data_IF_754234874046
#
_entry.id   IF_754234874046
#
_cell.length_a   1.000
_cell.length_b   1.000
_cell.length_c   1.000
_cell.angle_alpha   90.00
_cell.angle_beta   90.00
_cell.angle_gamma   90.00
#
_symmetry.space_group_name_H-M   'P 1'
#
loop_
_entity.id
_entity.type
_entity.pdbx_description
1 polymer ?
#
# COMPACT_ATOMS: atom_id res chain seq x y z
N UNK A 1 8.81 -13.65 -0.82
CA UNK A 1 7.58 -13.77 -0.80
C UNK A 1 7.15 -15.00 0.40
N UNK A 2 6.55 -14.91 1.07
CA UNK A 2 5.68 -16.10 2.47
C UNK A 2 4.13 -15.80 1.87
N UNK A 3 3.82 -17.21 1.35
CA UNK A 3 2.80 -17.51 1.09
C UNK A 3 2.40 -17.97 2.97
N UNK A 4 1.99 -17.37 3.51
CA UNK A 4 1.20 -17.68 4.80
C UNK A 4 0.21 -19.21 5.05
N UNK A 5 0.55 -19.76 5.19
CA UNK A 5 -0.68 -20.77 5.28
C UNK A 5 -0.82 -21.01 6.91
N UNK A 6 0.11 -20.30 8.00
CA UNK A 6 0.25 -20.43 9.16
C UNK A 6 0.39 -19.14 10.12
N UNK A 7 0.24 -17.92 9.12
CA UNK A 7 0.57 -16.81 10.21
C UNK A 7 0.12 -16.31 11.28
N UNK A 8 0.14 -16.73 12.70
CA UNK A 8 -0.42 -16.44 13.55
C UNK A 8 -0.36 -14.55 13.97
N UNK A 9 -1.38 -14.17 14.53
CA UNK A 9 -1.46 -12.97 14.43
C UNK A 9 -0.56 -11.97 15.46
N UNK A 10 0.58 -12.64 16.08
CA UNK A 10 1.55 -11.95 16.62
C UNK A 10 2.87 -11.68 15.75
N UNK A 11 2.60 -12.03 14.67
CA UNK A 11 3.93 -11.51 13.24
C UNK A 11 3.50 -10.58 12.66
N UNK A 12 1.87 -10.40 12.52
CA UNK A 12 1.46 -9.19 12.24
C UNK A 12 0.78 -7.66 12.72
N UNK A 13 1.48 -6.82 13.30
CA UNK A 13 1.08 -5.50 13.94
C UNK A 13 0.13 -4.75 13.76
N UNK A 14 -0.81 -4.91 12.26
CA UNK A 14 -1.78 -4.37 12.13
C UNK A 14 -3.03 -4.30 11.62
N UNK A 15 -3.34 -5.49 11.52
CA UNK A 15 -4.37 -6.25 10.77
C UNK A 15 -5.25 -7.05 12.04
N UNK A 16 -5.57 -6.68 12.87
CA UNK A 16 -6.89 -7.06 13.74
C UNK A 16 -8.09 -6.78 13.49
N UNK A 17 -8.68 -6.72 12.46
CA UNK A 17 -10.32 -6.12 12.05
C UNK A 17 -11.08 -5.88 13.15
N UNK A 18 -10.67 -6.77 13.95
CA UNK A 18 -11.74 -7.19 15.21
C UNK A 18 -11.31 -6.72 16.87
N UNK A 19 -10.44 -5.47 16.78
CA UNK A 19 -10.35 -4.97 18.25
C UNK A 19 -11.36 -4.35 18.92
N UNK A 20 -12.19 -4.95 19.58
CA UNK A 20 -13.62 -4.75 20.18
C UNK A 20 -14.66 -5.26 19.61
N UNK A 21 -14.62 -6.66 18.94
CA UNK A 21 -16.10 -7.48 18.77
C UNK A 21 -15.45 -8.84 19.68
N UNK A 22 -16.48 -8.62 20.74
CA UNK A 22 -15.78 -9.99 21.90
C UNK A 22 -16.62 -10.97 21.53
N UNK A 23 -16.96 -11.27 20.41
CA UNK A 23 -18.16 -12.22 19.54
C UNK A 23 -17.87 -13.48 18.86
N UNK A 24 -16.93 -13.02 18.63
CA UNK A 24 -15.88 -13.20 16.98
C UNK A 24 -14.47 -13.82 17.77
N UNK A 25 -14.51 -15.09 18.72
CA UNK A 25 -13.33 -15.58 18.77
C UNK A 25 -12.29 -15.52 17.73
N UNK A 26 -11.57 -15.20 17.36
CA UNK A 26 -10.01 -15.25 16.73
C UNK A 26 -10.07 -15.08 15.47
N UNK A 27 -11.02 -15.22 15.02
CA UNK A 27 -10.65 -15.26 13.78
C UNK A 27 -9.46 -14.30 12.69
N UNK A 28 -8.50 -14.64 12.76
CA UNK A 28 -8.15 -14.08 11.47
C UNK A 28 -8.18 -13.56 10.17
N UNK A 29 -7.94 -12.64 9.84
CA UNK A 29 -8.41 -12.35 8.02
C UNK A 29 -7.45 -13.26 7.43
N UNK A 30 -6.39 -13.56 7.24
CA UNK A 30 -5.88 -14.74 6.75
C UNK A 30 -6.82 -15.91 6.72
N UNK A 31 -7.38 -16.49 8.23
CA UNK A 31 -7.77 -17.32 8.48
C UNK A 31 -9.70 -17.83 7.73
N UNK A 32 -10.08 -16.16 7.62
CA UNK A 32 -11.05 -15.67 6.78
C UNK A 32 -11.10 -15.98 5.30
N UNK A 33 -10.04 -15.50 4.96
CA UNK A 33 -10.07 -15.85 3.41
C UNK A 33 -9.32 -16.95 2.64
N UNK A 34 -8.36 -17.90 4.08
CA UNK A 34 -7.89 -19.19 4.03
C UNK A 34 -9.39 -20.44 3.52
N UNK A 35 -10.07 -20.05 4.45
CA UNK A 35 -11.29 -21.00 4.62
C UNK A 35 -12.30 -20.66 3.38
N UNK A 36 -12.27 -20.25 2.95
CA UNK A 36 -12.93 -19.79 1.51
C UNK A 36 -12.17 -19.88 0.22
N UNK A 37 -11.11 -20.79 0.04
CA UNK A 37 -10.71 -21.52 -0.64
C UNK A 37 -9.35 -20.06 -1.30
N UNK A 38 -9.12 -18.50 -0.65
CA UNK A 38 -8.43 -17.89 -1.25
C UNK A 38 -6.87 -18.33 -1.18
N UNK A 39 -5.81 -18.29 -1.21
CA UNK A 39 -4.45 -18.10 -0.88
C UNK A 39 -4.20 -16.61 -0.65
N UNK A 40 -3.44 -16.51 0.60
CA UNK A 40 -3.09 -15.28 1.21
C UNK A 40 -1.45 -15.25 0.79
N UNK A 41 -1.36 -13.83 -0.17
CA UNK A 41 0.44 -13.31 0.18
C UNK A 41 0.13 -12.52 0.80
N UNK A 42 1.12 -12.41 1.59
CA UNK A 42 2.11 -10.94 2.19
C UNK A 42 3.20 -10.95 1.84
N UNK A 43 3.39 -9.91 1.68
CA UNK A 43 5.14 -9.31 0.75
C UNK A 43 5.68 -7.95 1.56
N UNK A 44 6.91 -8.15 1.72
CA UNK A 44 7.59 -7.13 1.72
C UNK A 44 7.94 -6.05 0.94
N UNK A 45 7.34 -4.43 0.82
CA UNK A 45 8.37 -3.58 0.23
C UNK A 45 10.06 -3.71 -0.30
N UNK A 46 10.04 -3.13 -1.29
CA UNK A 46 11.36 -2.57 -1.46
C UNK A 46 11.97 -1.70 -0.23
N UNK A 47 13.17 -2.39 -0.29
CA UNK A 47 14.02 -1.50 0.70
C UNK A 47 13.43 -2.27 2.61
N UNK A 48 12.26 -2.68 2.49
CA UNK A 48 11.86 -3.04 3.66
C UNK A 48 12.13 -4.53 4.25
N UNK A 49 12.13 -4.99 5.34
CA UNK A 49 12.72 -6.00 6.24
C UNK A 49 13.93 -6.64 5.41
N UNK A 50 13.61 -7.43 5.19
CA UNK A 50 14.98 -8.27 4.10
C UNK A 50 14.98 -8.27 2.75
N UNK A 51 14.05 -7.34 2.44
CA UNK A 51 13.75 -6.83 0.39
C UNK A 51 15.24 -6.01 0.47
N UNK A 52 15.93 -6.59 -0.68
CA UNK A 52 17.31 -5.13 -0.90
C UNK A 52 16.56 -4.08 -1.36
N UNK A 53 17.51 -2.85 -1.93
CA UNK A 53 16.84 -1.66 -2.43
C UNK A 53 16.82 -0.59 -1.32
N UNK A 54 16.03 0.61 -1.71
CA UNK A 54 15.53 1.31 -0.66
C UNK A 54 14.34 1.23 -1.33
N UNK A 55 13.49 2.06 0.00
CA UNK A 55 12.16 2.73 0.28
C UNK A 55 12.08 3.41 -0.23
N UNK A 56 11.53 3.99 -0.94
CA UNK A 56 11.00 5.34 -1.77
C UNK A 56 9.68 5.83 -1.17
N UNK A 57 8.67 6.19 -0.46
CA UNK A 57 7.43 6.41 -0.06
C UNK A 57 6.61 6.30 -1.42
N UNK A 58 6.27 5.10 -1.77
CA UNK A 58 4.64 5.46 -3.07
C UNK A 58 5.53 5.89 -4.23
N UNK A 59 7.09 5.68 -4.65
CA UNK A 59 7.20 6.15 -5.87
C UNK A 59 6.96 4.71 -7.06
N UNK A 60 7.18 4.88 -8.29
CA UNK A 60 6.81 4.06 -9.31
C UNK A 60 7.51 3.01 -9.37
N UNK A 61 8.97 3.13 -8.67
CA UNK A 61 10.05 1.99 -8.26
C UNK A 61 9.50 0.98 -7.61
N UNK A 62 9.20 1.32 -6.60
CA UNK A 62 7.96 0.71 -5.12
C UNK A 62 6.70 0.13 -6.19
N UNK A 63 5.66 0.85 -6.47
CA UNK A 63 5.05 0.44 -7.18
C UNK A 63 4.88 -1.10 -8.05
N UNK A 64 5.97 -0.56 -8.86
CA UNK A 64 6.61 -1.42 -9.68
C UNK A 64 7.22 -2.95 -9.33
N UNK A 65 7.69 -2.99 -8.20
CA UNK A 65 8.16 -4.15 -7.36
C UNK A 65 6.89 -4.90 -6.77
N UNK A 66 5.87 -4.14 -6.16
CA UNK A 66 4.84 -5.01 -6.03
C UNK A 66 4.08 -5.25 -7.51
N UNK A 67 3.78 -4.56 -8.14
CA UNK A 67 3.40 -5.56 -9.82
C UNK A 67 3.88 -6.64 -9.94
N UNK A 68 5.25 -6.51 -9.91
CA UNK A 68 5.85 -8.16 -9.81
C UNK A 68 5.65 -9.25 -9.12
N UNK A 69 4.94 -8.98 -8.23
CA UNK A 69 4.28 -10.29 -7.44
C UNK A 69 3.27 -10.65 -7.86
N UNK A 70 2.23 -9.39 -8.35
CA UNK A 70 1.05 -9.98 -9.14
C UNK A 70 1.53 -10.66 -10.72
N UNK A 71 2.24 -9.79 -11.65
CA UNK A 71 2.81 -10.81 -12.48
C UNK A 71 3.35 -11.99 -12.35
N UNK A 72 3.84 -12.40 -11.17
CA UNK A 72 4.38 -13.72 -10.69
C UNK A 72 3.25 -14.60 -10.36
N UNK A 73 2.10 -14.24 -9.71
CA UNK A 73 0.78 -14.72 -9.74
C UNK A 73 -0.03 -15.06 -10.81
N UNK A 74 -0.22 -14.57 -11.84
CA UNK A 74 -0.19 -14.73 -12.90
C UNK A 74 0.00 -15.74 -14.37
N UNK A 75 1.75 -15.72 -13.68
CA UNK A 75 2.51 -16.66 -14.49
C UNK A 75 3.35 -15.51 -15.26
N UNK A 76 3.10 -14.49 -15.65
CA UNK A 76 4.06 -13.71 -16.45
C UNK A 76 5.19 -12.74 -16.13
N UNK A 77 5.57 -13.49 -14.65
CA UNK A 77 7.38 -13.28 -14.16
C UNK A 77 7.50 -14.66 -13.32
N UNK A 78 9.04 -14.53 -13.98
CA UNK A 78 9.68 -15.43 -13.01
C UNK A 78 9.96 -14.84 -11.37
N UNK A 79 9.86 -15.78 -10.61
CA UNK A 79 10.52 -15.56 -9.04
C UNK A 79 11.39 -16.88 -8.36
N UNK A 80 12.15 -16.52 -7.51
CA UNK A 80 13.40 -17.38 -7.27
C UNK A 80 13.21 -17.99 -6.29
N UNK A 81 13.55 -18.97 -5.24
CA UNK A 81 13.63 -19.28 -4.00
C UNK A 81 14.70 -18.39 -3.06
N UNK A 82 15.73 -17.88 -3.83
CA UNK A 82 16.99 -17.39 -3.39
C UNK A 82 17.90 -16.54 -4.24
N UNK A 83 18.42 -15.94 -4.11
CA UNK A 83 19.71 -15.70 -5.06
C UNK A 83 21.18 -16.09 -5.30
N UNK A 84 21.26 -17.29 -4.49
CA UNK A 84 22.07 -18.13 -4.97
C UNK A 84 21.90 -19.15 -5.86
N UNK A 85 20.53 -20.09 -5.55
CA UNK A 85 20.28 -21.35 -5.80
C UNK A 85 19.36 -21.16 -7.77
N UNK A 86 19.32 -20.10 -7.61
CA UNK A 86 18.24 -19.53 -8.65
C UNK A 86 17.20 -20.73 -9.19
N UNK A 87 16.39 -21.44 -8.38
CA UNK A 87 15.36 -22.19 -8.25
C UNK A 87 14.11 -21.19 -8.48
N UNK A 88 13.76 -21.68 -9.43
CA UNK A 88 12.48 -21.28 -9.88
C UNK A 88 11.15 -21.79 -9.31
N UNK A 89 10.29 -20.49 -9.13
CA UNK A 89 9.53 -20.58 -8.59
C UNK A 89 7.90 -20.30 -8.76
N UNK A 90 7.13 -21.45 -9.02
CA UNK A 90 5.93 -20.99 -9.62
C UNK A 90 4.68 -20.80 -9.10
N UNK A 91 3.49 -20.04 -9.32
CA UNK A 91 2.00 -19.75 -8.59
C UNK A 91 1.00 -21.08 -9.05
N UNK A 92 1.71 -21.69 -9.51
CA UNK A 92 1.00 -22.68 -10.02
C UNK A 92 -0.42 -22.94 -9.71
N UNK A 93 -0.20 -22.78 -7.96
CA UNK A 93 -1.71 -23.08 -7.61
C UNK A 93 -2.68 -21.58 -8.27
N UNK A 94 -2.38 -20.62 -8.41
CA UNK A 94 -3.14 -19.54 -8.75
C UNK A 94 -3.87 -19.91 -9.66
N UNK A 95 -5.03 -18.72 -9.44
CA UNK A 95 -5.87 -18.58 -10.71
C UNK A 95 -5.89 -17.23 -11.50
N UNK A 96 -4.74 -16.63 -11.48
CA UNK A 96 -4.20 -15.59 -11.68
C UNK A 96 -5.18 -14.27 -11.57
N UNK A 97 -6.11 -14.57 -10.81
CA UNK A 97 -6.95 -13.28 -10.15
C UNK A 97 -6.44 -13.10 -8.67
N UNK A 98 -6.30 -11.64 -8.68
CA UNK A 98 -5.87 -11.33 -7.26
C UNK A 98 -6.68 -9.80 -7.34
N UNK A 99 -6.94 -10.11 -5.74
CA UNK A 99 -7.71 -9.02 -5.05
C UNK A 99 -6.75 -8.38 -3.62
N UNK A 100 -6.72 -6.99 -3.11
CA UNK A 100 -5.95 -6.56 -1.95
C UNK A 100 -6.75 -5.93 -1.33
N UNK A 101 -6.33 -5.91 -0.03
CA UNK A 101 -6.75 -5.38 0.75
C UNK A 101 -6.07 -4.46 1.54
N UNK A 102 -6.10 -3.52 2.41
CA UNK A 102 -4.81 -2.84 3.62
C UNK A 102 -5.18 -1.45 4.15
N UNK A 103 -4.68 -0.85 5.25
CA UNK A 103 -5.12 0.26 5.47
C UNK A 103 -3.61 1.36 5.54
N UNK A 104 -4.18 2.17 5.17
CA UNK A 104 -2.85 3.44 5.52
C UNK A 104 -2.38 3.08 4.31
N UNK A 105 -0.49 3.15 4.51
CA UNK A 105 0.31 2.70 3.07
C UNK A 105 0.14 1.68 2.79
N UNK A 106 -0.66 0.36 2.93
CA UNK A 106 -1.35 -0.53 2.35
C UNK A 106 -1.94 -0.22 1.60
N UNK A 107 -2.67 0.70 1.67
CA UNK A 107 -3.98 1.12 1.30
C UNK A 107 -3.44 1.57 0.04
N UNK A 108 -2.45 2.97 0.45
CA UNK A 108 -2.27 3.23 -0.87
C UNK A 108 -1.18 2.96 -2.33
N UNK A 109 -0.16 2.03 -1.78
CA UNK A 109 -0.05 0.72 -2.88
C UNK A 109 -0.97 0.07 -3.21
N UNK A 110 -2.50 0.03 -3.13
CA UNK A 110 -3.02 -0.96 -4.40
C UNK A 110 -3.72 0.64 -4.71
N UNK A 111 -3.53 1.90 -4.85
CA UNK A 111 -4.29 3.06 -5.69
C UNK A 111 -3.01 3.13 -6.65
N UNK A 112 -1.70 3.00 -6.22
CA UNK A 112 -0.78 2.81 -7.58
C UNK A 112 -0.63 1.35 -8.06
N UNK A 113 -0.27 0.34 -7.61
CA UNK A 113 -1.19 -0.63 -8.50
C UNK A 113 -1.88 -0.71 -9.36
N UNK A 114 -3.14 0.23 -9.24
CA UNK A 114 -4.54 0.27 -9.48
C UNK A 114 -4.11 1.08 -10.87
N UNK A 115 -3.69 1.98 -11.03
CA UNK A 115 -3.08 2.95 -11.55
C UNK A 115 -1.95 2.64 -12.66
N UNK A 116 -0.99 1.75 -12.46
CA UNK A 116 -0.23 0.53 -13.34
C UNK A 116 -1.23 0.07 -14.21
N UNK A 117 -2.20 -0.39 -13.94
CA UNK A 117 -3.13 -1.39 -14.79
C UNK A 117 -2.49 -2.88 -15.08
N UNK A 118 -1.81 -3.12 -14.32
CA UNK A 118 -0.87 -4.74 -13.90
C UNK A 118 -2.25 -5.99 -13.94
N UNK A 119 -1.84 -6.61 -14.82
CA UNK A 119 -3.18 -7.78 -15.50
C UNK A 119 -3.06 -8.58 -13.66
N UNK A 120 -4.50 -9.26 -14.01
CA UNK A 120 -4.87 -10.32 -13.19
C UNK A 120 -5.51 -8.91 -11.62
N UNK A 121 -4.89 -7.93 -11.53
CA UNK A 121 -5.74 -7.24 -10.13
C UNK A 121 -6.94 -7.22 -10.48
N UNK A 122 -7.87 -8.15 -9.89
CA UNK A 122 -9.31 -7.92 -10.08
C UNK A 122 -9.65 -6.87 -9.34
N UNK A 123 -9.36 -6.30 -7.97
CA UNK A 123 -10.38 -5.84 -7.24
C UNK A 123 -9.21 -5.06 -6.08
N UNK A 124 -9.77 -4.32 -5.68
CA UNK A 124 -8.78 -3.79 -4.41
C UNK A 124 -10.15 -2.58 -3.25
N UNK A 125 -9.29 -3.29 -2.33
CA UNK A 125 -9.84 -2.62 -0.72
C UNK A 125 -9.41 -1.72 0.31
N UNK A 126 -8.72 -0.48 -0.70
CA UNK A 126 -8.40 0.50 0.24
C UNK A 126 -8.75 1.11 1.47
N UNK A 127 -8.44 0.70 2.69
CA UNK A 127 -8.53 1.80 3.28
C UNK A 127 -8.10 2.79 3.84
N UNK A 128 -8.28 3.98 4.13
CA UNK A 128 -7.70 5.40 4.08
C UNK A 128 -6.28 5.40 3.46
N UNK A 129 -6.42 5.17 2.39
CA UNK A 129 -4.87 5.07 0.92
C UNK A 129 -5.06 6.54 0.39
N UNK A 130 -3.74 7.12 0.29
CA UNK A 130 -3.09 7.79 -0.31
C UNK A 130 -3.23 8.16 -1.47
N UNK A 131 -3.80 9.09 -2.34
CA UNK A 131 -4.18 8.89 -3.63
C UNK A 131 -2.85 9.70 -4.10
N UNK A 132 -2.57 11.48 -3.66
CA UNK A 132 -1.44 11.78 -4.25
C UNK A 132 -0.45 12.43 -3.03
N UNK A 133 0.55 12.05 -2.83
CA UNK A 133 2.04 12.46 -1.74
C UNK A 133 1.71 13.93 -2.11
N UNK A 134 1.20 14.49 -3.03
CA UNK A 134 1.79 15.76 -2.86
C UNK A 134 0.29 16.29 -2.03
N UNK A 135 -0.80 16.08 -2.29
CA UNK A 135 -1.94 16.86 -1.31
C UNK A 135 -2.13 15.89 -0.47
N UNK A 136 -1.55 14.75 0.26
CA UNK A 136 -1.29 14.45 1.66
C UNK A 136 -0.64 15.59 2.18
N UNK A 137 0.60 15.96 1.65
CA UNK A 137 1.65 16.74 2.39
C UNK A 137 1.14 18.89 2.45
N UNK A 138 0.68 18.78 1.15
CA UNK A 138 0.21 19.76 0.93
C UNK A 138 -1.22 20.02 0.80
N UNK A 139 -1.62 21.17 0.64
CA UNK A 139 -3.02 22.04 0.58
C UNK A 139 -2.65 23.35 0.00
N UNK A 140 -2.97 23.65 -1.71
CA UNK A 140 -2.75 24.39 -2.29
C UNK A 140 -1.43 25.52 -1.86
N UNK A 141 -0.32 24.90 -1.59
CA UNK A 141 1.02 25.71 -1.73
C UNK A 141 1.46 25.81 0.03
N UNK A 142 0.37 25.19 0.82
CA UNK A 142 0.80 25.39 2.27
C UNK A 142 1.34 24.03 2.65
N UNK A 143 2.35 23.59 3.28
CA UNK A 143 2.37 22.70 3.73
C UNK A 143 1.64 22.43 4.92
N UNK A 144 0.76 21.11 4.73
CA UNK A 144 0.15 21.01 6.36
C UNK A 144 0.69 19.19 6.93
N UNK A 145 1.65 19.07 6.32
CA UNK A 145 2.17 17.69 6.70
C UNK A 145 2.41 17.59 8.16
N UNK A 146 3.24 16.67 8.98
CA UNK A 146 3.96 16.67 9.94
C UNK A 146 5.16 17.28 9.58
N UNK A 147 5.80 17.54 10.94
CA UNK A 147 7.17 17.54 11.19
C UNK A 147 8.16 16.37 10.13
N UNK A 148 7.52 14.73 9.88
CA UNK A 148 8.20 13.85 9.47
C UNK A 148 7.98 14.17 7.91
N UNK A 149 9.02 14.37 7.04
CA UNK A 149 8.87 14.70 5.59
C UNK A 149 8.35 13.25 4.70
N UNK A 150 8.48 13.36 3.53
CA UNK A 150 8.62 12.28 3.13
C UNK A 150 9.46 11.12 3.06
N UNK A 151 10.94 11.94 3.21
CA UNK A 151 12.00 11.54 3.39
C UNK A 151 12.13 10.39 4.51
N UNK A 152 11.42 11.11 5.70
CA UNK A 152 11.95 10.89 7.39
C UNK A 152 10.29 9.36 7.00
N UNK A 153 9.53 9.48 6.69
CA UNK A 153 8.60 8.47 6.25
C UNK A 153 8.84 7.51 5.83
N UNK A 154 9.91 7.66 4.91
CA UNK A 154 10.25 6.49 4.06
C UNK A 154 11.19 5.91 4.90
N UNK A 155 12.14 6.67 5.52
CA UNK A 155 13.15 5.92 6.59
C UNK A 155 12.48 4.66 7.48
N UNK A 156 11.31 5.52 7.97
CA UNK A 156 10.48 4.60 9.23
C UNK A 156 9.65 3.69 8.59
N UNK A 157 9.28 3.86 7.50
CA UNK A 157 8.84 2.09 6.87
C UNK A 157 9.80 1.14 6.37
N UNK A 158 11.10 1.81 5.88
CA UNK A 158 11.87 1.12 5.95
C UNK A 158 12.66 -0.31 7.19
N UNK A 159 12.71 0.99 8.33
CA UNK A 159 13.26 0.31 9.43
C UNK A 159 14.33 -0.47 9.79
N UNK A 160 14.75 -0.44 8.72
CA UNK A 160 16.00 -1.13 8.69
C UNK A 160 17.56 -0.53 9.49
N UNK A 161 17.30 0.79 9.71
CA UNK A 161 17.80 1.53 11.06
C UNK A 161 17.79 0.99 12.58
N UNK A 162 16.89 -0.40 12.51
CA UNK A 162 16.75 -1.28 13.77
C UNK A 162 17.62 -2.04 13.73
N UNK A 163 18.63 -2.46 12.85
CA UNK A 163 19.16 -3.61 12.64
C UNK A 163 20.30 -2.44 12.23
N UNK A 164 21.74 -2.44 13.29
CA UNK A 164 22.89 -1.70 13.07
C UNK A 164 23.81 -2.44 12.52
N UNK A 165 23.75 -3.67 12.20
CA UNK A 165 24.70 -4.34 10.99
C UNK A 165 24.30 -4.03 9.49
N UNK A 166 23.16 -4.01 9.59
CA UNK A 166 22.37 -3.56 8.02
C UNK A 166 22.30 -2.21 7.74
N UNK A 167 22.12 -1.43 8.87
CA UNK A 167 22.07 -0.14 8.39
C UNK A 167 23.49 0.85 8.16
N UNK A 168 24.35 0.32 9.02
CA UNK A 168 25.76 0.17 8.45
C UNK A 168 26.38 0.23 7.02
N UNK A 169 25.65 -1.05 6.40
CA UNK A 169 26.24 -1.15 4.72
C UNK A 169 25.35 -0.14 4.19
N UNK A 170 24.52 0.58 4.18
CA UNK A 170 23.09 1.46 3.47
C UNK A 170 23.35 2.93 3.62
N UNK A 171 23.31 3.45 5.23
CA UNK A 171 23.15 4.48 5.68
C UNK A 171 24.05 5.64 4.96
N UNK A 172 25.04 5.80 4.68
CA UNK A 172 25.39 6.61 3.46
C UNK A 172 24.60 6.87 2.36
N UNK A 173 24.78 5.56 1.45
CA UNK A 173 23.84 5.91 0.13
C UNK A 173 22.61 6.07 0.25
N UNK A 174 21.92 5.66 1.25
CA UNK A 174 20.32 5.34 1.38
C UNK A 174 19.97 7.16 2.11
N UNK A 175 21.14 7.90 2.99
CA UNK A 175 20.95 8.79 3.28
C UNK A 175 21.31 9.82 2.16
N UNK A 176 21.97 9.51 1.27
CA UNK A 176 22.04 10.75 0.11
C UNK A 176 20.78 10.35 -0.96
N UNK A 177 20.32 9.19 -1.09
CA UNK A 177 18.99 9.34 -1.54
C UNK A 177 18.06 9.73 -0.94
N UNK A 178 17.81 9.47 0.02
CA UNK A 178 16.77 10.62 1.14
C UNK A 178 17.15 11.75 1.08
N UNK A 179 18.13 12.71 1.21
CA UNK A 179 17.99 13.95 0.99
C UNK A 179 18.13 14.37 -0.54
N UNK A 180 18.36 13.94 -1.37
CA UNK A 180 18.40 14.19 -3.05
C UNK A 180 16.95 14.42 -2.88
N UNK A 181 15.63 13.00 -2.83
CA UNK A 181 14.66 13.09 -2.65
C UNK A 181 13.61 14.58 -1.53
N UNK A 182 14.32 15.14 -0.58
CA UNK A 182 13.93 16.16 0.30
C UNK A 182 14.40 17.22 -0.23
N UNK A 183 15.45 17.66 -1.49
CA UNK A 183 15.56 18.74 -2.19
C UNK A 183 14.63 18.63 -3.48
N UNK A 184 14.21 17.83 -4.15
CA UNK A 184 13.52 17.49 -5.73
C UNK A 184 12.01 17.73 -4.98
N UNK A 185 11.62 17.26 -4.08
CA UNK A 185 10.12 18.05 -3.66
C UNK A 185 9.97 19.38 -3.04
N UNK A 186 10.97 20.15 -2.47
CA UNK A 186 11.16 21.55 -2.73
C UNK A 186 11.70 22.55 -3.97
N UNK A 187 12.20 21.67 -4.81
CA UNK A 187 12.81 22.53 -6.07
C UNK A 187 11.93 23.59 -6.27
N UNK A 188 10.70 23.45 -6.10
CA UNK A 188 9.55 24.79 -6.28
C UNK A 188 8.90 25.06 -5.62
N UNK A 189 9.13 25.15 -3.57
CA UNK A 189 9.24 25.27 -2.71
C UNK A 189 7.80 24.65 -2.41
N UNK A 190 6.99 24.96 -2.09
CA UNK A 190 5.73 24.08 -1.54
C UNK A 190 4.82 23.64 -2.89
N UNK A 191 4.91 23.95 -3.67
CA UNK A 191 4.54 24.09 -4.79
C UNK A 191 4.25 22.60 -5.47
N UNK A 192 3.61 22.25 -6.35
CA UNK A 192 3.35 20.89 -7.05
C UNK A 192 4.60 21.12 -7.89
N UNK A 193 5.68 20.14 -8.05
CA UNK A 193 6.55 19.60 -9.00
C UNK A 193 6.91 18.46 -9.75
N UNK A 194 6.87 18.37 -11.12
CA UNK A 194 6.85 17.10 -11.72
C UNK A 194 8.30 16.08 -11.26
N UNK A 195 9.86 17.20 -11.02
CA UNK A 195 10.87 15.33 -10.33
C UNK A 195 10.27 14.67 -9.05
N UNK A 196 9.53 15.12 -8.14
CA UNK A 196 9.36 14.03 -6.82
C UNK A 196 7.69 13.81 -6.73
N UNK A 197 6.92 14.76 -7.17
CA UNK A 197 5.31 14.47 -6.94
C UNK A 197 4.53 13.37 -8.33
N UNK A 198 5.10 14.00 -9.36
CA UNK A 198 4.51 13.03 -10.12
C UNK A 198 4.69 11.55 -10.12
N UNK A 199 5.42 10.87 -10.11
CA UNK A 199 5.96 9.67 -9.62
C UNK A 199 5.04 8.78 -8.18
N UNK A 200 4.17 9.75 -7.53
CA UNK A 200 3.72 9.98 -6.38
C UNK A 200 2.00 10.17 -6.70
N UNK A 201 1.67 10.26 -7.71
CA UNK A 201 0.20 11.17 -8.08
C UNK A 201 -0.18 9.86 -8.73
N UNK A 202 -1.12 8.90 -8.21
CA UNK A 202 -2.00 7.62 -8.75
C UNK A 202 -2.95 8.66 -9.60
N UNK A 203 -3.56 9.09 -9.02
CA UNK A 203 -5.11 9.99 -10.08
C UNK A 203 -4.26 10.08 -11.43
N UNK A 204 -2.77 10.30 -11.80
CA UNK A 204 -2.37 10.66 -12.80
C UNK A 204 -2.30 9.61 -13.74
N UNK A 205 -2.33 8.52 -13.16
CA UNK A 205 -2.68 6.94 -14.05
C UNK A 205 -3.92 6.82 -15.03
N UNK A 206 -3.77 6.37 -15.78
CA UNK A 206 -4.46 5.77 -17.22
C UNK A 206 -4.97 4.36 -17.38
N UNK A 207 -4.30 3.58 -16.38
CA UNK A 207 -4.19 2.29 -17.00
C UNK A 207 -5.36 0.99 -15.67
N UNK A 208 -5.61 2.21 -15.21
CA UNK A 208 -7.07 1.17 -14.51
C UNK A 208 -7.82 0.57 -14.81
N UNK A 209 -8.01 -0.67 -14.47
CA UNK A 209 -8.65 -2.27 -14.95
C UNK A 209 -9.74 -2.87 -13.65
N UNK A 210 -9.24 -2.48 -12.62
CA UNK A 210 -9.83 -3.20 -11.78
C UNK A 210 -11.06 -2.52 -11.02
N UNK A 211 -11.93 -3.49 -10.11
CA UNK A 211 -12.59 -2.63 -9.18
C UNK A 211 -12.33 -2.23 -7.74
N UNK A 212 -13.30 -1.37 -6.83
CA UNK A 212 -12.54 -0.70 -6.19
C UNK A 212 -14.15 -0.73 -4.90
N UNK A 213 -13.87 -1.14 -3.64
CA UNK A 213 -14.00 -0.41 -2.58
C UNK A 213 -13.84 0.24 -1.58
N UNK A 214 -13.71 1.77 -1.78
CA UNK A 214 -13.18 2.72 -1.26
C UNK A 214 -13.09 2.99 0.55
N UNK A 215 -12.55 2.83 1.05
CA UNK A 215 -12.73 2.67 2.55
C UNK A 215 -12.13 3.88 3.75
N UNK A 216 -12.92 5.06 3.86
CA UNK A 216 -12.10 6.12 4.51
C UNK A 216 -12.86 6.42 5.61
N UNK A 217 -12.29 6.97 6.94
CA UNK A 217 -12.76 7.28 7.69
C UNK A 217 -13.28 8.72 8.09
N UNK A 218 -14.56 9.65 8.08
CA UNK A 218 -14.61 10.62 8.12
C UNK A 218 -14.26 11.72 9.19
N UNK A 219 -13.80 11.55 10.08
CA UNK A 219 -12.64 11.85 11.15
C UNK A 219 -11.06 11.45 10.99
N UNK A 220 -10.66 11.00 9.84
CA UNK A 220 -9.17 10.21 9.85
C UNK A 220 -8.11 11.49 9.26
N UNK A 221 -7.59 12.00 10.54
CA UNK A 221 -6.71 13.35 10.60
C UNK A 221 -5.30 13.11 9.82
N UNK A 222 -5.36 11.81 9.84
CA UNK A 222 -3.59 11.39 9.27
C UNK A 222 -4.04 11.29 7.33
N UNK A 223 -4.93 10.52 6.78
CA UNK A 223 -5.26 10.26 5.39
C UNK A 223 -6.49 11.23 5.33
N UNK A 224 -6.32 12.61 4.66
CA UNK A 224 -7.91 12.57 5.02
C UNK A 224 -8.40 12.90 3.58
N UNK A 225 -9.75 12.83 3.57
CA UNK A 225 -10.95 12.43 2.78
C UNK A 225 -10.63 12.73 1.54
N UNK A 226 -10.21 13.55 1.54
CA UNK A 226 -9.39 14.10 -0.11
C UNK A 226 -9.23 13.43 -0.84
N UNK A 227 -8.29 12.36 -0.09
CA UNK A 227 -7.60 11.50 -1.11
C UNK A 227 -8.41 9.95 -1.59
N UNK A 228 -9.30 9.88 -0.92
CA UNK A 228 -10.46 8.65 -1.16
C UNK A 228 -11.32 9.25 -2.57
N UNK A 229 -11.86 10.89 -2.50
CA UNK A 229 -12.62 11.59 -3.19
C UNK A 229 -11.68 11.33 -4.75
N UNK A 230 -10.63 11.87 -4.21
CA UNK A 230 -9.81 11.71 -5.53
C UNK A 230 -10.03 10.58 -6.27
N UNK A 231 -9.48 9.58 -5.69
CA UNK A 231 -9.47 8.29 -6.31
C UNK A 231 -10.61 7.47 -6.46
N UNK A 232 -11.68 8.22 -6.16
CA UNK A 232 -13.06 7.42 -6.64
C UNK A 232 -13.20 8.01 -7.87
N UNK A 233 -13.01 9.44 -7.97
CA UNK A 233 -13.46 10.21 -9.16
C UNK A 233 -12.41 9.59 -10.67
N UNK A 234 -11.21 9.43 -10.39
CA UNK A 234 -10.13 8.70 -11.16
C UNK A 234 -10.84 7.15 -11.79
N UNK A 235 -11.37 6.40 -10.60
CA UNK A 235 -12.34 5.05 -11.09
C UNK A 235 -13.02 5.51 -11.90
N UNK A 236 -13.89 6.46 -11.88
CA UNK A 236 -15.24 7.12 -12.10
C UNK A 236 -14.96 7.56 -13.80
N UNK A 237 -14.06 7.90 -13.38
CA UNK A 237 -13.73 8.64 -15.40
C UNK A 237 -12.94 7.14 -15.79
N UNK A 238 -12.51 6.28 -15.48
CA UNK A 238 -12.31 5.41 -15.90
C UNK A 238 -13.76 4.41 -16.48
N UNK A 239 -14.40 4.18 -16.09
CA UNK A 239 -15.87 3.58 -16.14
C UNK A 239 -15.93 2.52 -15.29
N UNK A 240 -15.10 2.46 -14.55
CA UNK A 240 -15.11 1.09 -13.16
C UNK A 240 -16.48 1.27 -12.27
N UNK A 241 -16.46 -0.05 -12.48
CA UNK A 241 -17.12 -0.42 -10.65
C UNK A 241 -16.58 0.44 -9.54
N UNK A 242 -16.78 1.64 -9.31
CA UNK A 242 -16.37 1.77 -7.53
C UNK A 242 -17.47 1.98 -7.08
N UNK A 243 -17.68 1.48 -5.53
CA UNK A 243 -17.67 2.28 -4.25
C UNK A 243 -17.13 2.46 -3.34
N UNK A 244 -17.77 3.75 -2.22
CA UNK A 244 -17.36 4.41 -1.66
C UNK A 244 -18.03 3.89 -0.02
N UNK A 245 -17.16 3.66 0.81
CA UNK A 245 -17.80 3.67 2.14
C UNK A 245 -16.82 4.28 2.84
N UNK A 246 -18.28 5.35 3.44
CA UNK A 246 -17.63 6.45 4.39
C UNK A 246 -17.89 5.87 6.09
N UNK A 247 -17.25 6.18 6.86
CA UNK A 247 -17.38 5.60 8.38
C UNK A 247 -16.74 7.05 9.68
N UNK A 248 -17.80 7.10 10.34
CA UNK A 248 -17.19 7.58 11.57
C UNK A 248 -16.07 7.86 12.29
N UNK A 249 -15.55 6.52 11.84
CA UNK A 249 -13.78 6.68 12.36
C UNK A 249 -12.94 7.61 11.98
N UNK A 250 -11.92 7.37 12.39
CA UNK A 250 -10.48 7.91 12.25
C UNK A 250 -10.06 7.07 11.61
N UNK A 251 -8.33 6.98 11.33
CA UNK A 251 -7.48 6.36 10.63
C UNK A 251 -7.38 4.38 10.63
N UNK A 252 -9.15 4.22 11.00
CA UNK A 252 -9.23 2.39 11.49
C UNK A 252 -9.39 1.98 10.20
N UNK A 253 -9.35 0.61 10.74
CA UNK A 253 -10.26 -0.55 9.70
C UNK A 253 -11.98 -0.09 10.55
N UNK A 254 -12.95 -0.02 9.47
CA UNK A 254 -14.17 -0.31 10.49
C UNK A 254 -14.49 -1.37 10.88
N UNK A 255 -15.28 -0.99 11.75
CA UNK A 255 -15.68 -1.72 12.29
C UNK A 255 -17.57 -1.71 12.03
N UNK A 256 -18.83 -2.54 12.94
CA UNK A 256 -20.06 -2.45 11.97
C UNK A 256 -20.12 -1.20 13.09
N UNK A 257 -19.88 -0.63 14.27
CA UNK A 257 -20.16 0.28 15.07
C UNK A 257 -20.20 1.39 14.35
N UNK A 258 -19.02 2.04 13.63
CA UNK A 258 -18.65 3.04 12.59
C UNK A 258 -19.29 2.88 11.39
N UNK A 259 -19.99 1.89 10.92
CA UNK A 259 -20.16 1.95 9.62
C UNK A 259 -22.24 1.85 9.69
N UNK A 260 -22.41 1.52 11.06
CA UNK A 260 -23.83 1.07 10.75
C UNK A 260 -24.13 0.36 10.04
N UNK A 261 -23.34 -0.51 8.99
CA UNK A 261 -24.50 -1.30 8.31
C UNK A 261 -24.37 -2.72 9.04
N UNK A 262 -25.45 -3.62 8.37
CA UNK A 262 -25.49 -4.76 9.07
C UNK A 262 -24.55 -5.36 8.56
N UNK A 263 -23.42 -6.60 9.47
CA UNK A 263 -22.56 -7.42 8.92
C UNK A 263 -23.66 -8.84 8.39
N UNK A 264 -23.07 -8.82 6.73
CA UNK A 264 -24.00 -9.78 6.16
C UNK A 264 -24.25 -11.44 7.26
#
# INVERSE_FOLDING_TARGET
LEVAANATQDEWFYFSPYEGITDYEDIDWYDYFLARGFAVVLSAGIGTNNSEGFETCGSDVEIDAFAAIIEWLTGDRVAYTDKENNIEVKADWSNGSVGMTGRSYAGTTQFGLAATGVEGLKTIVPVSGIASWYDYYNCQGVNIGTDEQIAGLAMYCAGRYINKEDWATIEESYGAYLHQMAEDMFANGNDYNDLAWSNRDYTLGDGFKCSALIVQGLNDYNVRTKQAEMMYNSFKAAGLDVKMLMHQGDHITPTHQDTHAPIP
#
